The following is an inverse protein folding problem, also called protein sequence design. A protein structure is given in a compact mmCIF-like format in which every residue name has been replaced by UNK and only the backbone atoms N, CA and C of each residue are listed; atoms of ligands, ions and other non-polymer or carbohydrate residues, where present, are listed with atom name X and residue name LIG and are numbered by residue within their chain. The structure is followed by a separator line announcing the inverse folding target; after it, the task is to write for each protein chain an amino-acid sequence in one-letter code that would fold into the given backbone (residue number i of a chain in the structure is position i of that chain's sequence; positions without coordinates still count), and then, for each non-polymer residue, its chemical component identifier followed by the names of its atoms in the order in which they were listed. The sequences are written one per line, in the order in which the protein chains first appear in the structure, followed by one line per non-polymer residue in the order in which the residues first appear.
data_IF_502431262023
#
_entry.id   IF_502431262023
#
_cell.length_a   1.000
_cell.length_b   1.000
_cell.length_c   1.000
_cell.angle_alpha   90.00
_cell.angle_beta   90.00
_cell.angle_gamma   90.00
#
_symmetry.space_group_name_H-M   'P 1'
#
loop_
_entity.id
_entity.type
_entity.pdbx_description
1 polymer ?
2 non-polymer ?
3 non-polymer ?
4 water ?
#
# COMPACT_ATOMS: atom_id res chain seq x y z
N UNK A 1 13.13 -15.83 -19.37
CA UNK A 1 13.55 -17.03 -18.66
C UNK A 1 12.46 -17.46 -17.68
N UNK A 2 12.70 -18.59 -17.00
CA UNK A 2 11.71 -19.13 -16.08
C UNK A 2 11.45 -18.18 -14.92
N UNK A 3 10.35 -18.43 -14.21
CA UNK A 3 10.02 -17.64 -13.03
C UNK A 3 11.10 -17.79 -11.96
N UNK A 4 11.55 -19.03 -11.70
CA UNK A 4 12.52 -19.20 -10.62
C UNK A 4 13.86 -18.57 -10.98
N UNK A 5 14.23 -18.56 -12.25
CA UNK A 5 15.45 -17.86 -12.67
C UNK A 5 15.35 -16.37 -12.41
N UNK A 6 14.19 -15.77 -12.73
CA UNK A 6 13.99 -14.34 -12.51
C UNK A 6 14.17 -13.96 -11.03
N UNK A 7 13.68 -14.82 -10.12
CA UNK A 7 13.55 -14.46 -8.72
C UNK A 7 14.66 -15.02 -7.85
N UNK A 8 15.77 -15.47 -8.45
CA UNK A 8 16.92 -15.92 -7.69
C UNK A 8 17.06 -17.41 -7.48
N UNK A 9 16.24 -18.23 -8.12
CA UNK A 9 16.30 -19.67 -7.97
C UNK A 9 15.08 -20.23 -7.28
N UNK A 10 14.99 -21.56 -7.31
CA UNK A 10 13.83 -22.24 -6.76
C UNK A 10 13.72 -22.00 -5.26
N UNK A 11 14.83 -22.09 -4.52
CA UNK A 11 14.81 -21.81 -3.09
C UNK A 11 14.25 -20.43 -2.82
N UNK A 12 14.64 -19.44 -3.64
CA UNK A 12 14.19 -18.07 -3.44
C UNK A 12 12.69 -17.95 -3.68
N UNK A 13 12.15 -18.69 -4.64
CA UNK A 13 10.72 -18.63 -4.91
C UNK A 13 9.92 -19.05 -3.68
N UNK A 14 10.26 -20.21 -3.11
CA UNK A 14 9.55 -20.66 -1.92
C UNK A 14 9.75 -19.69 -0.76
N UNK A 15 10.96 -19.13 -0.64
CA UNK A 15 11.21 -18.17 0.43
C UNK A 15 10.35 -16.93 0.25
N UNK A 16 10.22 -16.46 -0.99
CA UNK A 16 9.39 -15.28 -1.26
C UNK A 16 7.94 -15.55 -0.91
N UNK A 17 7.42 -16.73 -1.28
CA UNK A 17 6.06 -17.10 -0.94
C UNK A 17 5.85 -17.09 0.58
N UNK A 18 6.80 -17.64 1.33
CA UNK A 18 6.67 -17.68 2.78
C UNK A 18 6.65 -16.27 3.38
N UNK A 19 7.56 -15.41 2.92
CA UNK A 19 7.56 -14.02 3.38
C UNK A 19 6.19 -13.38 3.13
N UNK A 20 5.68 -13.55 1.91
CA UNK A 20 4.43 -12.93 1.48
C UNK A 20 3.26 -13.50 2.27
N UNK A 21 3.22 -14.82 2.40
CA UNK A 21 2.18 -15.48 3.18
C UNK A 21 2.14 -14.97 4.62
N UNK A 22 3.31 -14.91 5.27
CA UNK A 22 3.34 -14.51 6.67
C UNK A 22 2.91 -13.06 6.85
N UNK A 23 3.27 -12.19 5.91
CA UNK A 23 2.78 -10.80 5.95
C UNK A 23 1.25 -10.76 5.95
N UNK A 24 0.61 -11.55 5.09
CA UNK A 24 -0.86 -11.52 5.05
C UNK A 24 -1.45 -12.07 6.33
N UNK A 25 -0.93 -13.19 6.84
CA UNK A 25 -1.51 -13.78 8.04
C UNK A 25 -1.25 -12.92 9.27
N UNK A 26 -0.20 -12.10 9.26
CA UNK A 26 0.11 -11.27 10.41
C UNK A 26 -0.50 -9.88 10.32
N UNK A 27 -1.27 -9.60 9.27
CA UNK A 27 -1.93 -8.32 9.11
C UNK A 27 -3.35 -8.45 9.63
N UNK A 28 -3.70 -7.81 10.75
CA UNK A 28 -5.06 -7.97 11.30
C UNK A 28 -6.15 -7.52 10.35
N UNK A 29 -5.84 -6.67 9.38
CA UNK A 29 -6.85 -6.23 8.43
C UNK A 29 -7.11 -7.25 7.32
N UNK A 30 -6.23 -8.22 7.14
CA UNK A 30 -6.34 -9.19 6.06
C UNK A 30 -6.55 -10.62 6.54
N UNK A 31 -5.94 -11.00 7.65
CA UNK A 31 -6.06 -12.37 8.16
C UNK A 31 -7.49 -12.89 8.20
N UNK A 32 -8.50 -12.12 8.62
CA UNK A 32 -9.85 -12.71 8.70
C UNK A 32 -10.36 -13.26 7.39
N UNK A 33 -9.93 -12.74 6.23
CA UNK A 33 -10.35 -13.33 4.96
C UNK A 33 -9.78 -14.72 4.74
N UNK A 34 -8.75 -15.11 5.48
CA UNK A 34 -8.15 -16.43 5.31
C UNK A 34 -8.62 -17.44 6.34
N UNK A 35 -9.47 -17.03 7.29
CA UNK A 35 -10.03 -17.96 8.27
C UNK A 35 -10.80 -19.07 7.58
N UNK A 36 -10.49 -20.32 7.95
CA UNK A 36 -11.15 -21.45 7.35
C UNK A 36 -10.60 -21.91 6.02
N UNK A 37 -9.63 -21.20 5.44
CA UNK A 37 -9.00 -21.63 4.19
C UNK A 37 -7.84 -22.55 4.51
N UNK A 38 -7.89 -23.77 3.99
CA UNK A 38 -6.85 -24.75 4.27
C UNK A 38 -5.52 -24.28 3.72
N UNK A 39 -4.43 -24.77 4.33
CA UNK A 39 -3.10 -24.24 4.05
C UNK A 39 -2.61 -24.63 2.65
N UNK A 40 -3.05 -25.76 2.13
CA UNK A 40 -2.63 -26.16 0.79
C UNK A 40 -3.19 -25.17 -0.23
N UNK A 41 -4.49 -24.87 -0.11
CA UNK A 41 -5.10 -23.86 -0.97
C UNK A 41 -4.38 -22.51 -0.86
N UNK A 42 -4.01 -22.12 0.37
CA UNK A 42 -3.39 -20.81 0.55
C UNK A 42 -2.00 -20.76 -0.06
N UNK A 43 -1.18 -21.78 0.20
CA UNK A 43 0.15 -21.83 -0.39
C UNK A 43 0.04 -21.85 -1.92
N UNK A 44 -0.91 -22.61 -2.45
CA UNK A 44 -1.08 -22.64 -3.90
C UNK A 44 -1.51 -21.27 -4.42
N UNK A 45 -2.39 -20.58 -3.69
CA UNK A 45 -2.79 -19.23 -4.06
C UNK A 45 -1.58 -18.31 -4.16
N UNK A 46 -0.72 -18.32 -3.14
CA UNK A 46 0.40 -17.40 -3.13
C UNK A 46 1.36 -17.69 -4.28
N UNK A 47 1.58 -18.98 -4.57
CA UNK A 47 2.44 -19.33 -5.69
C UNK A 47 1.85 -18.87 -7.02
N UNK A 48 0.54 -19.00 -7.21
CA UNK A 48 -0.06 -18.57 -8.47
C UNK A 48 -0.10 -17.05 -8.56
N UNK A 49 -0.32 -16.37 -7.42
CA UNK A 49 -0.26 -14.90 -7.38
C UNK A 49 1.10 -14.41 -7.83
N UNK A 50 2.16 -15.00 -7.29
CA UNK A 50 3.51 -14.63 -7.67
C UNK A 50 3.77 -14.92 -9.14
N UNK A 51 3.36 -16.11 -9.61
CA UNK A 51 3.53 -16.44 -11.02
C UNK A 51 2.78 -15.44 -11.91
N UNK A 52 1.55 -15.09 -11.53
CA UNK A 52 0.75 -14.15 -12.31
C UNK A 52 1.41 -12.78 -12.38
N UNK A 53 1.92 -12.28 -11.26
CA UNK A 53 2.58 -10.98 -11.26
C UNK A 53 3.72 -10.92 -12.29
N UNK A 54 4.34 -12.06 -12.60
CA UNK A 54 5.46 -12.08 -13.52
C UNK A 54 5.13 -12.79 -14.83
N UNK A 55 3.84 -12.86 -15.18
CA UNK A 55 3.44 -13.41 -16.46
C UNK A 55 3.81 -14.85 -16.69
N UNK A 56 3.91 -15.65 -15.62
CA UNK A 56 4.26 -17.05 -15.72
C UNK A 56 3.06 -17.99 -15.67
N UNK A 57 1.85 -17.46 -15.56
CA UNK A 57 0.66 -18.30 -15.65
C UNK A 57 0.20 -18.38 -17.11
N UNK A 58 -0.56 -19.43 -17.43
CA UNK A 58 -1.08 -19.59 -18.78
C UNK A 58 -2.59 -19.64 -18.86
N UNK A 59 -3.29 -20.09 -17.81
CA UNK A 59 -4.75 -20.22 -17.87
C UNK A 59 -5.44 -19.38 -16.79
N UNK A 60 -4.87 -18.23 -16.47
CA UNK A 60 -5.38 -17.40 -15.39
C UNK A 60 -5.52 -15.98 -15.89
N UNK A 61 -6.75 -15.48 -15.94
CA UNK A 61 -7.02 -14.16 -16.50
C UNK A 61 -7.96 -13.40 -15.57
N UNK A 62 -8.25 -12.15 -15.93
CA UNK A 62 -9.06 -11.30 -15.07
C UNK A 62 -10.38 -11.94 -14.68
N UNK A 63 -11.03 -12.61 -15.64
CA UNK A 63 -12.31 -13.24 -15.30
C UNK A 63 -12.14 -14.33 -14.24
N UNK A 64 -11.01 -15.05 -14.26
CA UNK A 64 -10.76 -16.05 -13.23
C UNK A 64 -10.51 -15.38 -11.88
N UNK A 65 -9.83 -14.23 -11.87
CA UNK A 65 -9.65 -13.50 -10.62
C UNK A 65 -11.00 -13.09 -10.04
N UNK A 66 -11.91 -12.61 -10.89
CA UNK A 66 -13.22 -12.21 -10.40
C UNK A 66 -13.98 -13.41 -9.85
N UNK A 67 -14.02 -14.51 -10.62
CA UNK A 67 -14.78 -15.68 -10.18
C UNK A 67 -14.21 -16.25 -8.89
N UNK A 68 -12.90 -16.14 -8.67
CA UNK A 68 -12.30 -16.64 -7.44
C UNK A 68 -12.53 -15.76 -6.22
N UNK A 69 -12.81 -14.48 -6.41
CA UNK A 69 -12.91 -13.54 -5.29
C UNK A 69 -14.27 -12.88 -5.14
N UNK A 70 -15.20 -13.11 -6.06
CA UNK A 70 -16.47 -12.39 -6.06
C UNK A 70 -17.23 -12.61 -4.75
N UNK A 71 -17.18 -13.83 -4.20
CA UNK A 71 -17.90 -14.09 -2.96
C UNK A 71 -17.34 -13.26 -1.80
N UNK A 72 -16.03 -12.95 -1.80
CA UNK A 72 -15.47 -12.13 -0.73
C UNK A 72 -15.92 -10.68 -0.84
N UNK A 73 -16.02 -10.18 -2.07
CA UNK A 73 -16.48 -8.81 -2.30
C UNK A 73 -17.97 -8.68 -1.99
N UNK A 74 -18.75 -9.70 -2.33
CA UNK A 74 -20.20 -9.62 -2.19
C UNK A 74 -20.66 -9.97 -0.78
N UNK A 75 -20.04 -10.96 -0.15
CA UNK A 75 -20.51 -11.48 1.11
C UNK A 75 -19.62 -11.12 2.29
N UNK A 76 -18.40 -10.62 2.05
CA UNK A 76 -17.46 -10.40 3.14
C UNK A 76 -16.81 -9.00 3.12
N UNK A 77 -17.28 -8.08 2.29
CA UNK A 77 -16.79 -6.72 2.33
C UNK A 77 -15.38 -6.51 1.83
N UNK A 78 -14.88 -7.42 0.98
CA UNK A 78 -13.53 -7.25 0.41
C UNK A 78 -13.50 -6.00 -0.47
N UNK A 79 -12.48 -5.16 -0.29
CA UNK A 79 -12.51 -3.85 -0.95
C UNK A 79 -11.13 -3.45 -1.44
N UNK A 80 -11.06 -2.25 -2.02
CA UNK A 80 -9.82 -1.76 -2.62
C UNK A 80 -8.74 -1.54 -1.58
N UNK A 81 -9.11 -1.16 -0.36
CA UNK A 81 -8.10 -1.01 0.68
C UNK A 81 -7.44 -2.36 0.97
N UNK A 82 -8.23 -3.42 0.99
CA UNK A 82 -7.65 -4.74 1.18
C UNK A 82 -6.73 -5.10 0.02
N UNK A 83 -7.16 -4.83 -1.22
CA UNK A 83 -6.32 -5.12 -2.39
C UNK A 83 -5.00 -4.36 -2.31
N UNK A 84 -5.07 -3.07 -1.98
CA UNK A 84 -3.84 -2.27 -1.94
C UNK A 84 -2.91 -2.74 -0.83
N UNK A 85 -3.44 -3.30 0.26
CA UNK A 85 -2.59 -3.81 1.32
C UNK A 85 -1.91 -5.11 0.90
N UNK A 86 -2.67 -6.02 0.27
CA UNK A 86 -2.09 -7.25 -0.26
C UNK A 86 -1.01 -6.93 -1.29
N UNK A 87 -1.31 -5.99 -2.18
CA UNK A 87 -0.34 -5.61 -3.22
C UNK A 87 0.91 -4.99 -2.61
N UNK A 88 0.73 -4.15 -1.59
CA UNK A 88 1.89 -3.58 -0.91
C UNK A 88 2.74 -4.64 -0.21
N UNK A 89 2.09 -5.57 0.48
CA UNK A 89 2.87 -6.66 1.09
C UNK A 89 3.61 -7.46 0.03
N UNK A 90 3.02 -7.62 -1.14
CA UNK A 90 3.70 -8.39 -2.18
C UNK A 90 4.99 -7.70 -2.63
N UNK A 91 4.91 -6.41 -2.95
CA UNK A 91 6.13 -5.74 -3.42
C UNK A 91 7.13 -5.62 -2.28
N UNK A 92 6.67 -5.43 -1.05
CA UNK A 92 7.59 -5.45 0.09
C UNK A 92 8.29 -6.79 0.19
N UNK A 93 7.58 -7.89 -0.06
CA UNK A 93 8.22 -9.20 -0.04
C UNK A 93 9.31 -9.27 -1.08
N UNK A 94 9.04 -8.78 -2.30
CA UNK A 94 10.05 -8.81 -3.34
C UNK A 94 11.29 -8.00 -2.96
N UNK A 95 11.08 -6.81 -2.38
CA UNK A 95 12.22 -5.98 -1.96
C UNK A 95 13.02 -6.67 -0.86
N UNK A 96 12.35 -7.26 0.12
CA UNK A 96 13.05 -7.94 1.20
C UNK A 96 13.88 -9.11 0.70
N UNK A 97 13.47 -9.74 -0.40
CA UNK A 97 14.22 -10.83 -1.00
C UNK A 97 15.31 -10.34 -1.96
N UNK A 98 15.54 -9.03 -2.02
CA UNK A 98 16.55 -8.50 -2.92
C UNK A 98 16.18 -8.50 -4.38
N UNK A 99 14.89 -8.50 -4.71
CA UNK A 99 14.48 -8.41 -6.10
C UNK A 99 14.66 -6.98 -6.61
N UNK A 100 15.15 -6.83 -7.83
CA UNK A 100 15.50 -5.52 -8.34
C UNK A 100 14.32 -4.72 -8.85
N UNK A 101 14.62 -3.46 -9.17
CA UNK A 101 13.58 -2.47 -9.45
C UNK A 101 12.85 -2.76 -10.75
N UNK A 102 13.54 -3.28 -11.76
CA UNK A 102 12.87 -3.56 -13.02
C UNK A 102 11.79 -4.62 -12.84
N UNK A 103 12.08 -5.66 -12.04
CA UNK A 103 11.08 -6.69 -11.75
C UNK A 103 9.98 -6.15 -10.85
N UNK A 104 10.31 -5.29 -9.87
CA UNK A 104 9.27 -4.66 -9.07
C UNK A 104 8.28 -3.92 -9.95
N UNK A 105 8.79 -3.07 -10.85
CA UNK A 105 7.93 -2.27 -11.71
C UNK A 105 7.02 -3.16 -12.55
N UNK A 106 7.58 -4.25 -13.09
CA UNK A 106 6.78 -5.16 -13.89
C UNK A 106 5.63 -5.75 -13.07
N UNK A 107 5.94 -6.23 -11.87
CA UNK A 107 4.91 -6.77 -10.99
C UNK A 107 3.86 -5.72 -10.65
N UNK A 108 4.31 -4.50 -10.34
CA UNK A 108 3.40 -3.43 -10.01
C UNK A 108 2.45 -3.14 -11.16
N UNK A 109 2.97 -3.08 -12.39
CA UNK A 109 2.11 -2.85 -13.53
C UNK A 109 1.01 -3.89 -13.66
N UNK A 110 1.35 -5.15 -13.42
CA UNK A 110 0.35 -6.22 -13.48
C UNK A 110 -0.72 -5.98 -12.41
N UNK A 111 -0.28 -5.75 -11.17
CA UNK A 111 -1.22 -5.59 -10.06
C UNK A 111 -2.12 -4.38 -10.26
N UNK A 112 -1.55 -3.26 -10.68
CA UNK A 112 -2.36 -2.08 -11.00
C UNK A 112 -3.39 -2.43 -12.06
N UNK A 113 -3.01 -3.26 -13.03
CA UNK A 113 -3.92 -3.64 -14.09
C UNK A 113 -5.15 -4.38 -13.62
N UNK A 114 -5.05 -5.16 -12.53
CA UNK A 114 -6.20 -5.92 -12.04
C UNK A 114 -6.88 -5.28 -10.85
N UNK A 115 -6.34 -4.20 -10.31
CA UNK A 115 -6.99 -3.49 -9.20
C UNK A 115 -8.46 -3.16 -9.47
N UNK A 116 -8.87 -2.67 -10.65
CA UNK A 116 -10.29 -2.36 -10.85
C UNK A 116 -11.25 -3.53 -10.63
N UNK A 117 -10.78 -4.78 -10.70
CA UNK A 117 -11.67 -5.91 -10.44
C UNK A 117 -11.98 -6.08 -8.96
N UNK A 118 -11.34 -5.32 -8.09
CA UNK A 118 -11.61 -5.36 -6.66
C UNK A 118 -12.37 -4.13 -6.19
N UNK A 119 -12.92 -3.37 -7.12
CA UNK A 119 -13.77 -2.23 -6.79
C UNK A 119 -15.18 -2.73 -6.47
N UNK A 120 -15.62 -2.61 -5.21
CA UNK A 120 -16.95 -3.14 -4.85
C UNK A 120 -18.08 -2.48 -5.61
N UNK A 121 -17.90 -1.27 -6.12
CA UNK A 121 -18.98 -0.63 -6.86
C UNK A 121 -19.36 -1.38 -8.13
N UNK A 122 -18.47 -2.26 -8.61
CA UNK A 122 -18.74 -3.08 -9.79
C UNK A 122 -19.61 -4.30 -9.50
N UNK A 123 -19.97 -4.57 -8.23
CA UNK A 123 -20.69 -5.77 -7.86
C UNK A 123 -22.04 -5.40 -7.26
N UNK A 124 -23.00 -6.32 -7.34
CA UNK A 124 -24.33 -6.11 -6.75
C UNK A 124 -24.52 -7.04 -5.55
N UNK A 125 -25.58 -6.78 -4.78
CA UNK A 125 -25.96 -7.68 -3.70
C UNK A 125 -24.97 -7.78 -2.56
N UNK A 126 -24.18 -6.73 -2.32
CA UNK A 126 -23.17 -6.78 -1.28
C UNK A 126 -23.79 -6.65 0.10
N UNK A 127 -23.03 -7.02 1.13
CA UNK A 127 -23.45 -6.80 2.52
C UNK A 127 -23.74 -5.33 2.79
N UNK B 2 -9.59 0.79 12.76
CA UNK B 2 -10.43 1.86 13.30
C UNK B 2 -10.64 2.96 12.25
N UNK B 3 -9.80 2.92 11.22
CA UNK B 3 -9.75 4.01 10.26
C UNK B 3 -11.05 4.15 9.47
N UNK B 4 -11.58 3.04 8.96
CA UNK B 4 -12.73 3.18 8.06
C UNK B 4 -13.97 3.66 8.80
N UNK B 5 -14.14 3.24 10.06
CA UNK B 5 -15.25 3.78 10.84
C UNK B 5 -15.07 5.27 11.12
N UNK B 6 -13.81 5.70 11.27
CA UNK B 6 -13.50 7.09 11.59
C UNK B 6 -13.77 8.01 10.41
N UNK B 7 -13.43 7.58 9.20
CA UNK B 7 -13.44 8.45 8.02
C UNK B 7 -14.70 8.33 7.18
N UNK B 8 -15.73 7.65 7.66
CA UNK B 8 -16.96 7.56 6.91
C UNK B 8 -17.10 6.38 5.98
N UNK B 9 -16.36 5.30 6.22
CA UNK B 9 -16.55 4.08 5.46
C UNK B 9 -15.35 3.76 4.57
N UNK B 10 -15.25 2.48 4.22
CA UNK B 10 -14.12 2.03 3.40
C UNK B 10 -14.08 2.75 2.05
N UNK B 11 -15.25 2.98 1.43
CA UNK B 11 -15.23 3.71 0.16
C UNK B 11 -14.62 5.09 0.34
N UNK B 12 -14.96 5.78 1.43
CA UNK B 12 -14.38 7.10 1.68
C UNK B 12 -12.88 7.02 1.90
N UNK B 13 -12.39 5.91 2.47
CA UNK B 13 -10.95 5.74 2.66
C UNK B 13 -10.24 5.71 1.32
N UNK B 14 -10.70 4.84 0.41
CA UNK B 14 -10.04 4.74 -0.89
C UNK B 14 -10.15 6.06 -1.65
N UNK B 15 -11.28 6.76 -1.52
CA UNK B 15 -11.45 8.02 -2.22
C UNK B 15 -10.52 9.08 -1.67
N UNK B 16 -10.34 9.11 -0.35
CA UNK B 16 -9.43 10.08 0.27
C UNK B 16 -8.00 9.84 -0.19
N UNK B 17 -7.59 8.57 -0.28
CA UNK B 17 -6.24 8.23 -0.71
C UNK B 17 -5.99 8.72 -2.13
N UNK B 18 -6.99 8.56 -3.01
CA UNK B 18 -6.82 8.99 -4.40
C UNK B 18 -6.73 10.50 -4.51
N UNK B 19 -7.54 11.23 -3.73
CA UNK B 19 -7.45 12.70 -3.73
C UNK B 19 -6.07 13.13 -3.28
N UNK B 20 -5.59 12.54 -2.19
CA UNK B 20 -4.30 12.89 -1.61
C UNK B 20 -3.17 12.53 -2.57
N UNK B 21 -3.22 11.31 -3.11
CA UNK B 21 -2.20 10.86 -4.07
C UNK B 21 -2.09 11.83 -5.24
N UNK B 22 -3.23 12.20 -5.83
CA UNK B 22 -3.21 13.04 -7.02
C UNK B 22 -2.65 14.42 -6.72
N UNK B 23 -2.94 14.97 -5.53
CA UNK B 23 -2.37 16.27 -5.17
C UNK B 23 -0.86 16.21 -5.11
N UNK B 24 -0.30 15.15 -4.51
CA UNK B 24 1.15 15.04 -4.38
C UNK B 24 1.82 14.87 -5.73
N UNK B 25 1.26 14.02 -6.60
CA UNK B 25 1.90 13.79 -7.89
C UNK B 25 1.75 14.98 -8.84
N UNK B 26 0.77 15.86 -8.61
CA UNK B 26 0.60 17.04 -9.45
C UNK B 26 1.29 18.27 -8.90
N UNK B 27 2.03 18.14 -7.79
CA UNK B 27 2.73 19.26 -7.19
C UNK B 27 4.17 19.21 -7.70
N UNK B 28 4.59 20.14 -8.55
CA UNK B 28 5.95 20.03 -9.12
C UNK B 28 7.06 20.13 -8.08
N UNK B 29 6.80 20.67 -6.90
CA UNK B 29 7.82 20.69 -5.85
C UNK B 29 7.98 19.35 -5.14
N UNK B 30 6.99 18.46 -5.23
CA UNK B 30 7.01 17.19 -4.52
C UNK B 30 7.19 15.99 -5.43
N UNK B 31 6.56 16.03 -6.60
CA UNK B 31 6.63 14.91 -7.53
C UNK B 31 8.05 14.38 -7.77
N UNK B 32 9.12 15.20 -7.79
CA UNK B 32 10.46 14.62 -7.96
C UNK B 32 10.86 13.60 -6.90
N UNK B 33 10.37 13.71 -5.67
CA UNK B 33 10.70 12.71 -4.66
C UNK B 33 10.02 11.36 -4.93
N UNK B 34 8.95 11.36 -5.73
CA UNK B 34 8.24 10.11 -6.04
C UNK B 34 8.65 9.49 -7.36
N UNK B 35 9.48 10.16 -8.14
CA UNK B 35 9.89 9.63 -9.43
C UNK B 35 10.63 8.30 -9.25
N UNK B 36 10.28 7.32 -10.07
CA UNK B 36 10.90 6.02 -9.96
C UNK B 36 10.37 5.11 -8.87
N UNK B 37 9.43 5.58 -8.03
CA UNK B 37 8.77 4.73 -7.05
C UNK B 37 7.51 4.15 -7.69
N UNK B 38 7.38 2.83 -7.64
CA UNK B 38 6.26 2.17 -8.28
C UNK B 38 4.95 2.54 -7.60
N UNK B 39 3.85 2.43 -8.35
CA UNK B 39 2.57 2.94 -7.88
C UNK B 39 1.98 2.10 -6.76
N UNK B 40 2.30 0.80 -6.70
CA UNK B 40 1.81 -0.01 -5.59
C UNK B 40 2.44 0.45 -4.28
N UNK B 41 3.77 0.63 -4.29
CA UNK B 41 4.44 1.18 -3.12
C UNK B 41 3.86 2.53 -2.72
N UNK B 42 3.59 3.39 -3.71
CA UNK B 42 3.08 4.73 -3.40
C UNK B 42 1.66 4.69 -2.86
N UNK B 43 0.78 3.87 -3.46
CA UNK B 43 -0.57 3.71 -2.91
C UNK B 43 -0.50 3.18 -1.48
N UNK B 44 0.38 2.20 -1.24
CA UNK B 44 0.52 1.68 0.12
C UNK B 44 1.04 2.74 1.08
N UNK B 45 1.99 3.56 0.61
CA UNK B 45 2.47 4.67 1.44
C UNK B 45 1.33 5.59 1.84
N UNK B 46 0.50 6.02 0.87
CA UNK B 46 -0.52 7.00 1.23
C UNK B 46 -1.57 6.38 2.14
N UNK B 47 -1.84 5.08 1.99
CA UNK B 47 -2.78 4.42 2.90
C UNK B 47 -2.24 4.40 4.31
N UNK B 48 -0.94 4.11 4.47
CA UNK B 48 -0.37 4.04 5.81
C UNK B 48 -0.20 5.43 6.40
N UNK B 49 0.10 6.44 5.57
CA UNK B 49 0.11 7.83 6.03
C UNK B 49 -1.25 8.23 6.59
N UNK B 50 -2.32 7.97 5.82
CA UNK B 50 -3.67 8.23 6.29
C UNK B 50 -3.97 7.49 7.58
N UNK B 51 -3.63 6.19 7.63
CA UNK B 51 -3.86 5.43 8.85
C UNK B 51 -3.10 6.02 10.02
N UNK B 52 -1.83 6.39 9.81
CA UNK B 52 -1.03 6.97 10.88
C UNK B 52 -1.64 8.27 11.40
N UNK B 53 -2.10 9.15 10.50
CA UNK B 53 -2.66 10.43 10.93
C UNK B 53 -3.84 10.24 11.87
N UNK B 54 -4.54 9.12 11.77
CA UNK B 54 -5.74 8.86 12.57
C UNK B 54 -5.50 7.77 13.61
N UNK B 55 -4.26 7.50 13.95
CA UNK B 55 -3.96 6.58 15.03
C UNK B 55 -4.41 5.15 14.76
N UNK B 56 -4.50 4.76 13.50
CA UNK B 56 -4.95 3.43 13.14
C UNK B 56 -3.79 2.48 12.82
N UNK B 57 -2.55 2.95 12.87
CA UNK B 57 -1.40 2.06 12.78
C UNK B 57 -1.06 1.50 14.16
N UNK B 58 -0.38 0.36 14.18
CA UNK B 58 -0.03 -0.32 15.41
C UNK B 58 1.47 -0.46 15.66
N UNK B 59 2.30 -0.45 14.61
CA UNK B 59 3.74 -0.68 14.77
C UNK B 59 4.54 0.33 13.94
N UNK B 60 4.09 1.58 13.90
CA UNK B 60 4.72 2.60 13.07
C UNK B 60 4.84 3.87 13.91
N UNK B 61 6.07 4.29 14.21
CA UNK B 61 6.29 5.42 15.09
C UNK B 61 7.34 6.33 14.48
N UNK B 62 7.68 7.39 15.22
CA UNK B 62 8.60 8.40 14.70
C UNK B 62 9.89 7.82 14.19
N UNK B 63 10.46 6.86 14.92
CA UNK B 63 11.73 6.27 14.49
C UNK B 63 11.58 5.53 13.16
N UNK B 64 10.43 4.92 12.89
CA UNK B 64 10.19 4.31 11.58
C UNK B 64 10.02 5.36 10.49
N UNK B 65 9.38 6.48 10.81
CA UNK B 65 9.30 7.58 9.87
C UNK B 65 10.69 8.05 9.48
N UNK B 66 11.56 8.21 10.48
CA UNK B 66 12.94 8.64 10.19
C UNK B 66 13.65 7.61 9.31
N UNK B 67 13.57 6.33 9.70
CA UNK B 67 14.31 5.32 8.96
C UNK B 67 13.83 5.23 7.51
N UNK B 68 12.54 5.46 7.27
CA UNK B 68 11.99 5.39 5.93
C UNK B 68 12.28 6.59 5.04
N UNK B 69 12.68 7.72 5.63
CA UNK B 69 12.85 8.96 4.86
C UNK B 69 14.24 9.56 4.99
N UNK B 70 15.11 8.99 5.83
CA UNK B 70 16.40 9.63 6.10
C UNK B 70 17.23 9.82 4.84
N UNK B 71 17.17 8.86 3.92
CA UNK B 71 17.96 8.99 2.68
C UNK B 71 17.49 10.19 1.85
N UNK B 72 16.20 10.50 1.90
CA UNK B 72 15.67 11.66 1.18
C UNK B 72 16.18 12.95 1.80
N UNK B 73 16.23 13.00 3.14
CA UNK B 73 16.71 14.21 3.83
C UNK B 73 18.21 14.36 3.65
N UNK B 74 18.97 13.27 3.78
CA UNK B 74 20.42 13.35 3.76
C UNK B 74 20.94 13.57 2.34
N UNK B 75 20.37 12.89 1.36
CA UNK B 75 20.97 12.86 0.03
C UNK B 75 20.14 13.55 -1.06
N UNK B 76 18.88 13.88 -0.80
CA UNK B 76 18.03 14.42 -1.84
C UNK B 76 17.33 15.71 -1.44
N UNK B 77 17.77 16.37 -0.36
CA UNK B 77 17.28 17.70 -0.05
C UNK B 77 15.86 17.81 0.48
N UNK B 78 15.27 16.72 0.96
CA UNK B 78 13.93 16.78 1.55
C UNK B 78 13.96 17.66 2.80
N UNK B 79 13.02 18.60 2.91
CA UNK B 79 13.11 19.59 3.98
C UNK B 79 11.72 19.90 4.56
N UNK B 80 11.68 20.86 5.49
CA UNK B 80 10.44 21.21 6.17
C UNK B 80 9.42 21.80 5.21
N UNK B 81 9.88 22.52 4.17
CA UNK B 81 8.94 23.09 3.21
C UNK B 81 8.19 21.98 2.49
N UNK B 82 8.88 20.91 2.13
CA UNK B 82 8.21 19.77 1.52
C UNK B 82 7.23 19.11 2.49
N UNK B 83 7.65 18.90 3.74
CA UNK B 83 6.76 18.32 4.74
C UNK B 83 5.51 19.17 4.90
N UNK B 84 5.68 20.48 5.05
CA UNK B 84 4.52 21.35 5.23
C UNK B 84 3.61 21.32 4.01
N UNK B 85 4.17 21.10 2.81
CA UNK B 85 3.34 21.02 1.61
C UNK B 85 2.55 19.71 1.57
N UNK B 86 3.22 18.58 1.82
CA UNK B 86 2.52 17.30 1.91
C UNK B 86 1.43 17.35 2.97
N UNK B 87 1.75 17.90 4.14
CA UNK B 87 0.78 17.97 5.21
C UNK B 87 -0.39 18.86 4.82
N UNK B 88 -0.12 19.94 4.09
CA UNK B 88 -1.20 20.80 3.62
C UNK B 88 -2.12 20.09 2.64
N UNK B 89 -1.53 19.38 1.66
CA UNK B 89 -2.36 18.62 0.72
C UNK B 89 -3.18 17.56 1.44
N UNK B 90 -2.64 16.98 2.50
CA UNK B 90 -3.38 15.98 3.27
C UNK B 90 -4.63 16.59 3.89
N UNK B 91 -4.47 17.62 4.70
CA UNK B 91 -5.64 18.22 5.35
C UNK B 91 -6.61 18.74 4.29
N UNK B 92 -6.09 19.28 3.19
CA UNK B 92 -6.95 19.70 2.09
C UNK B 92 -7.77 18.54 1.54
N UNK B 93 -7.15 17.36 1.41
CA UNK B 93 -7.87 16.18 0.92
C UNK B 93 -8.99 15.80 1.89
N UNK B 94 -8.71 15.83 3.19
CA UNK B 94 -9.73 15.56 4.19
C UNK B 94 -10.87 16.56 4.09
N UNK B 95 -10.54 17.85 3.97
CA UNK B 95 -11.59 18.85 3.81
C UNK B 95 -12.41 18.58 2.56
N UNK B 96 -11.75 18.21 1.45
CA UNK B 96 -12.47 17.98 0.20
C UNK B 96 -13.39 16.77 0.30
N UNK B 97 -13.01 15.77 1.07
CA UNK B 97 -13.86 14.62 1.30
C UNK B 97 -14.95 14.87 2.34
N UNK B 98 -15.03 16.09 2.91
CA UNK B 98 -16.06 16.40 3.88
C UNK B 98 -15.79 15.92 5.29
N UNK B 99 -14.53 15.64 5.64
CA UNK B 99 -14.21 15.14 6.97
C UNK B 99 -14.42 16.23 8.01
N UNK B 100 -15.04 15.85 9.12
CA UNK B 100 -15.37 16.81 10.15
C UNK B 100 -14.14 17.50 10.73
N UNK B 101 -14.37 18.73 11.22
CA UNK B 101 -13.30 19.56 11.73
C UNK B 101 -12.56 18.92 12.88
N UNK B 102 -13.28 18.26 13.80
CA UNK B 102 -12.61 17.63 14.94
C UNK B 102 -11.62 16.58 14.46
N UNK B 103 -12.00 15.81 13.43
CA UNK B 103 -11.11 14.77 12.92
C UNK B 103 -9.91 15.39 12.20
N UNK B 104 -10.13 16.50 11.49
CA UNK B 104 -9.02 17.17 10.84
C UNK B 104 -8.05 17.73 11.87
N UNK B 105 -8.58 18.31 12.94
CA UNK B 105 -7.72 18.82 14.01
C UNK B 105 -6.88 17.70 14.62
N UNK B 106 -7.47 16.50 14.76
CA UNK B 106 -6.74 15.39 15.35
C UNK B 106 -5.61 14.94 14.44
N UNK B 107 -5.90 14.75 13.16
CA UNK B 107 -4.86 14.41 12.18
C UNK B 107 -3.76 15.46 12.13
N UNK B 108 -4.14 16.74 12.19
CA UNK B 108 -3.12 17.80 12.19
C UNK B 108 -2.21 17.68 13.41
N UNK B 109 -2.78 17.42 14.59
CA UNK B 109 -1.95 17.25 15.76
C UNK B 109 -0.93 16.14 15.62
N UNK B 110 -1.32 15.05 14.96
CA UNK B 110 -0.39 13.95 14.72
C UNK B 110 0.72 14.41 13.80
N UNK B 111 0.37 15.08 12.70
CA UNK B 111 1.37 15.53 11.74
C UNK B 111 2.36 16.50 12.37
N UNK B 112 1.85 17.47 13.13
CA UNK B 112 2.70 18.45 13.80
C UNK B 112 3.67 17.76 14.73
N UNK B 113 3.23 16.68 15.39
CA UNK B 113 4.10 15.97 16.31
C UNK B 113 5.33 15.37 15.64
N UNK B 114 5.22 14.99 14.37
CA UNK B 114 6.34 14.38 13.66
C UNK B 114 7.04 15.34 12.71
N UNK B 115 6.52 16.56 12.55
CA UNK B 115 7.21 17.55 11.74
C UNK B 115 8.69 17.74 12.10
N UNK B 116 9.10 17.79 13.37
CA UNK B 116 10.54 17.98 13.66
C UNK B 116 11.41 16.87 13.10
N UNK B 117 10.85 15.71 12.75
CA UNK B 117 11.63 14.65 12.14
C UNK B 117 12.08 14.98 10.73
N UNK B 118 11.51 16.01 10.11
CA UNK B 118 11.87 16.41 8.76
C UNK B 118 12.71 17.68 8.75
N UNK B 119 13.23 18.07 9.89
CA UNK B 119 14.15 19.18 10.01
C UNK B 119 15.55 18.70 9.62
N UNK B 120 16.07 19.16 8.49
CA UNK B 120 17.39 18.69 8.04
C UNK B 120 18.51 18.99 9.02
N UNK B 121 18.38 20.02 9.85
CA UNK B 121 19.44 20.34 10.81
C UNK B 121 19.66 19.20 11.80
N UNK B 122 18.64 18.37 12.04
CA UNK B 122 18.79 17.27 12.98
C UNK B 122 19.60 16.11 12.42
N UNK B 123 19.94 16.14 11.13
CA UNK B 123 20.62 15.03 10.46
C UNK B 123 22.07 15.39 10.17
N UNK B 124 22.95 14.42 10.40
CA UNK B 124 24.35 14.60 10.08
C UNK B 124 24.62 14.12 8.65
N UNK B 125 25.73 14.61 8.09
CA UNK B 125 26.25 14.08 6.84
C UNK B 125 25.45 14.39 5.60
N UNK B 126 24.56 15.38 5.64
CA UNK B 126 23.71 15.72 4.49
C UNK B 126 24.51 16.07 3.24
X LIG C 1 -8.02 -17.22 -3.78
X LIG C 1 -4.90 -14.84 -6.62
X LIG C 1 -6.22 -10.75 -4.41
X LIG C 1 -7.86 -13.42 -0.74
X LIG C 1 -7.09 -16.98 -4.78
X LIG C 1 -6.52 -17.94 -5.72
X LIG C 1 -5.64 -17.26 -6.49
X LIG C 1 -5.65 -15.87 -6.07
X LIG C 1 -4.77 -17.77 -7.65
X LIG C 1 -6.84 -19.46 -5.84
X LIG C 1 -6.51 -20.22 -4.56
X LIG C 1 -6.62 -21.73 -4.73
X LIG C 1 -7.73 -22.25 -5.03
X LIG C 1 -5.56 -22.41 -4.52
X LIG C 1 -5.09 -13.50 -6.35
X LIG C 1 -4.68 -12.39 -7.18
X LIG C 1 -5.07 -11.26 -6.56
X LIG C 1 -5.70 -11.63 -5.32
X LIG C 1 -3.95 -12.49 -8.55
X LIG C 1 -4.88 -9.79 -6.98
X LIG C 1 -3.92 -9.37 -7.80
X LIG C 1 -6.70 -11.10 -3.18
X LIG C 1 -6.98 -10.22 -2.09
X LIG C 1 -7.40 -10.94 -1.06
X LIG C 1 -7.44 -12.33 -1.47
X LIG C 1 -6.77 -8.69 -2.13
X LIG C 1 -7.79 -10.35 0.32
X LIG C 1 -7.53 -11.02 1.44
X LIG C 1 -8.13 -14.67 -1.28
X LIG C 1 -8.82 -15.76 -0.62
X LIG C 1 -8.85 -16.80 -1.45
X LIG C 1 -8.19 -16.41 -2.68
X LIG C 1 -9.38 -15.70 0.81
X LIG C 1 -9.44 -18.22 -1.20
X LIG C 1 -10.96 -18.19 -1.39
X LIG C 1 -11.47 -19.58 -1.08
X LIG C 1 -10.80 -20.57 -1.46
X LIG C 1 -12.55 -19.68 -0.46
X LIG C 1 -6.53 -15.76 -5.02
X LIG C 1 -5.72 -13.01 -5.22
X LIG C 1 -7.01 -12.39 -2.77
X LIG C 1 -7.76 -15.10 -2.54
X LIG C 1 -6.74 -14.06 -3.87
X LIG D 1 -1.52 -21.58 -14.62
X LIG D 1 -0.31 -21.30 -15.36
X LIG D 1 -1.90 -22.99 -14.83
X LIG D 1 -2.62 -20.76 -15.13
X LIG D 1 -1.30 -21.34 -13.20
X LIG E 1 7.88 6.36 2.17
X LIG E 1 4.71 7.74 5.50
X LIG E 1 6.41 12.23 4.83
X LIG E 1 8.00 10.91 0.46
X LIG E 1 6.93 6.28 3.15
X LIG E 1 6.34 5.08 3.73
X LIG E 1 5.44 5.49 4.66
X LIG E 1 5.46 6.93 4.70
X LIG E 1 4.54 4.61 5.56
X LIG E 1 6.66 3.61 3.35
X LIG E 1 6.36 3.41 1.86
X LIG E 1 6.44 1.96 1.47
X LIG E 1 7.55 1.37 1.51
X LIG E 1 5.37 1.40 1.09
X LIG E 1 5.00 9.08 5.69
X LIG E 1 4.57 9.88 6.80
X LIG E 1 5.04 11.12 6.62
X LIG E 1 5.77 11.13 5.37
X LIG E 1 3.73 9.32 7.98
X LIG E 1 4.89 12.39 7.50
X LIG E 1 4.07 12.49 8.56
X LIG E 1 6.88 12.31 3.54
X LIG E 1 7.21 13.50 2.81
X LIG E 1 7.61 13.16 1.59
X LIG E 1 7.60 11.71 1.52
X LIG E 1 7.03 14.93 3.37
X LIG E 1 8.03 14.12 0.48
X LIG E 1 7.83 13.82 -0.81
X LIG E 1 8.20 9.54 0.57
X LIG E 1 8.86 8.67 -0.37
X LIG E 1 8.83 7.43 0.10
X LIG E 1 8.12 7.46 1.36
X LIG E 1 9.49 9.09 -1.71
X LIG E 1 9.38 6.14 -0.56
X LIG E 1 10.87 5.93 -0.34
X LIG E 1 11.30 4.77 -1.22
X LIG E 1 12.35 4.90 -1.90
X LIG E 1 10.57 3.73 -1.25
X LIG E 1 6.37 7.37 3.76
X LIG E 1 5.74 9.87 4.83
X LIG E 1 7.15 11.24 2.72
X LIG E 1 7.76 8.76 1.63
X LIG E 1 6.74 9.29 3.24
X LIG F 1 0.65 -0.86 11.07
X LIG F 1 0.99 -2.26 10.81
X LIG F 1 -0.52 -0.80 11.94
X LIG F 1 0.34 -0.18 9.82
X LIG F 1 1.78 -0.23 11.78
#
# INVERSE_FOLDING_TARGET
STLHAKLGGAAAVAATVDVFYKKLMNDPDLEPFFRGVDMVTLIAKQNRFLAYAFGATTHYHGKDIVMGHAHLIINRGLNLTHFDKVAGHFVDSLKEMGVGQELIDEAAGVLIGVRPLFDPERYKGKVD
STLHAKLGGAAAVAATVDVFYKKLMNDPDLEPFFRGVDMVTLIAKQNRFLAYAFGATTHYHGKDIVMGHAHLIINRGLNLTHFDKVAGHFVDSLKEMGVGQELIDEAAGVLIGVRPLFDPERYKGKVD
HEM CHA CHB CHC CHD C1A C2A C3A C4A CMA CAA CBA CGA O1A O2A C1B C2B C3B C4B CMB CAB CBB C1C C2C C3C C4C CMC CAC CBC C1D C2D C3D C4D CMD CAD CBD CGD O1D O2D NA NB NC ND FE
SO4 S O1 O2 O3 O4
HEM CHA CHB CHC CHD C1A C2A C3A C4A CMA CAA CBA CGA O1A O2A C1B C2B C3B C4B CMB CAB CBB C1C C2C C3C C4C CMC CAC CBC C1D C2D C3D C4D CMD CAD CBD CGD O1D O2D NA NB NC ND FE
SO4 S O1 O2 O3 O4
#
